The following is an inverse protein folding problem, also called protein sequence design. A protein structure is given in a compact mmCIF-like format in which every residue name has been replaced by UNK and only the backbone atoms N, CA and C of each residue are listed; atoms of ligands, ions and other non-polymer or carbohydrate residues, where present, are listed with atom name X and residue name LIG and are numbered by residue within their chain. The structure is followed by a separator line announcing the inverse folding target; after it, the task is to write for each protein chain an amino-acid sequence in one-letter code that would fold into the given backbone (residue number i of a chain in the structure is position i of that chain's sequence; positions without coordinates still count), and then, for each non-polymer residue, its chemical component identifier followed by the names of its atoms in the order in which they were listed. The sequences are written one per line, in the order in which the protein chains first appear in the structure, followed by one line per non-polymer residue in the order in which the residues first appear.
data_IF_585435898223
#
_entry.id   IF_585435898223
#
_cell.length_a   1.000
_cell.length_b   1.000
_cell.length_c   1.000
_cell.angle_alpha   90.00
_cell.angle_beta   90.00
_cell.angle_gamma   90.00
#
_symmetry.space_group_name_H-M   'P 1'
#
loop_
_entity.id
_entity.type
_entity.pdbx_description
1 polymer ?
#
# COMPACT_ATOMS: atom_id res chain seq x y z
N UNK A 1 10.96 4.01 12.10
CA UNK A 1 10.74 2.10 12.05
C UNK A 1 10.73 1.30 10.67
N UNK A 2 11.46 0.26 10.84
CA UNK A 2 11.59 -0.44 9.43
C UNK A 2 10.92 -1.19 9.06
N UNK A 3 10.35 -1.15 7.20
CA UNK A 3 9.33 -2.53 7.29
C UNK A 3 9.84 -2.23 5.80
N UNK A 4 9.24 -3.60 5.61
CA UNK A 4 9.25 -4.77 4.23
C UNK A 4 7.71 -4.14 4.31
N UNK A 5 8.13 -3.01 2.69
CA UNK A 5 6.63 -2.53 1.93
C UNK A 5 6.31 -3.31 1.10
N UNK A 6 5.33 -4.07 0.72
CA UNK A 6 4.80 -4.76 -0.38
C UNK A 6 3.90 -3.89 -1.46
N UNK A 7 3.82 -3.69 -2.48
CA UNK A 7 2.63 -2.31 -3.41
C UNK A 7 2.42 -3.59 -4.36
N UNK A 8 0.98 -3.41 -4.19
CA UNK A 8 0.42 -4.44 -5.37
C UNK A 8 -0.69 -3.76 -6.10
N UNK A 9 -1.06 -3.84 -7.29
CA UNK A 9 -1.45 -2.69 -8.37
C UNK A 9 -2.18 -3.86 -8.67
N UNK A 10 -4.21 -3.60 -8.53
CA UNK A 10 -5.11 -4.39 -8.78
C UNK A 10 -5.26 -4.08 -10.53
N UNK A 11 -5.16 -4.94 -11.29
CA UNK A 11 -5.58 -5.03 -12.90
C UNK A 11 -7.01 -4.39 -12.47
N UNK A 12 -7.21 -3.73 -13.57
CA UNK A 12 -9.11 -3.05 -13.78
C UNK A 12 -10.02 -4.36 -14.33
N UNK A 13 -9.01 -5.21 -15.41
CA UNK A 13 -9.90 -6.08 -16.43
C UNK A 13 -10.22 -7.04 -14.95
N UNK A 14 -11.53 -7.50 -15.41
CA UNK A 14 -12.79 -8.09 -14.68
C UNK A 14 -12.21 -9.82 -14.84
N UNK A 15 -11.20 -10.47 -15.53
CA UNK A 15 -11.29 -11.47 -15.66
C UNK A 15 -9.81 -11.67 -15.66
N UNK A 16 -8.63 -10.48 -15.47
CA UNK A 16 -7.37 -10.93 -15.45
C UNK A 16 -7.19 -10.62 -14.12
N UNK A 17 -6.77 -11.41 -13.15
CA UNK A 17 -6.03 -11.88 -11.76
C UNK A 17 -4.64 -11.25 -11.34
N UNK A 18 -3.83 -10.73 -12.16
CA UNK A 18 -2.49 -10.12 -12.56
C UNK A 18 -2.50 -9.05 -11.51
N UNK A 19 -1.86 -8.81 -10.72
CA UNK A 19 -1.21 -8.00 -9.73
C UNK A 19 0.07 -7.40 -9.83
N UNK A 20 0.05 -6.35 -10.50
CA UNK A 20 1.74 -5.49 -10.29
C UNK A 20 2.01 -5.54 -9.19
N UNK A 21 3.41 -6.16 -8.71
CA UNK A 21 3.83 -5.95 -6.91
C UNK A 21 4.94 -5.88 -7.43
N UNK A 22 5.36 -4.80 -6.33
CA UNK A 22 6.74 -4.62 -6.13
C UNK A 22 6.82 -4.42 -4.47
N UNK A 23 7.93 -4.58 -3.96
CA UNK A 23 8.90 -4.98 -2.64
C UNK A 23 10.27 -3.81 -2.60
N UNK A 24 10.08 -2.81 -1.23
CA UNK A 24 11.31 -2.30 -0.88
C UNK A 24 11.63 -2.13 0.28
N UNK A 25 12.30 -2.01 1.30
CA UNK A 25 12.70 -1.22 2.40
C UNK A 25 12.32 -0.15 2.60
N UNK A 26 11.38 0.26 3.80
CA UNK A 26 11.25 1.40 3.83
C UNK A 26 11.29 1.90 5.62
N UNK A 27 12.09 3.16 5.40
CA UNK A 27 12.22 3.74 6.99
C UNK A 27 11.12 5.03 7.04
N UNK A 28 10.06 4.81 8.09
CA UNK A 28 9.03 5.67 8.12
C UNK A 28 8.83 5.35 9.61
N UNK A 29 7.88 6.40 10.18
CA UNK A 29 7.24 6.42 11.35
C UNK A 29 5.79 6.69 11.26
N UNK A 30 5.50 6.88 10.14
CA UNK A 30 3.78 6.92 9.41
C UNK A 30 3.98 6.03 8.16
N UNK A 31 3.10 5.16 8.08
CA UNK A 31 2.86 4.65 6.64
C UNK A 31 1.91 5.01 6.21
N UNK A 32 0.85 5.49 6.68
CA UNK A 32 -0.23 6.39 6.00
C UNK A 32 0.78 7.95 5.43
N UNK A 33 1.14 8.66 6.17
CA UNK A 33 2.21 9.61 5.64
C UNK A 33 3.16 9.36 4.12
N UNK A 34 3.46 8.59 4.75
CA UNK A 34 4.20 7.83 3.42
C UNK A 34 3.57 7.35 2.45
N UNK A 35 2.48 6.75 2.09
CA UNK A 35 1.83 6.64 0.88
C UNK A 35 0.98 8.12 0.30
N UNK A 36 0.79 8.97 1.29
CA UNK A 36 -0.29 10.27 0.77
C UNK A 36 1.38 11.17 0.03
N UNK A 37 2.42 10.50 0.37
CA UNK A 37 3.29 11.32 -0.39
C UNK A 37 3.93 10.49 -1.88
N UNK A 38 3.26 9.36 -2.07
CA UNK A 38 3.44 9.16 -3.52
C UNK A 38 2.10 9.04 -4.25
N UNK A 39 0.81 9.11 -3.12
CA UNK A 39 -0.37 9.02 -3.82
C UNK A 39 -1.30 10.11 -3.60
N UNK A 40 -0.59 11.79 -3.53
CA UNK A 40 -1.01 13.04 -2.98
C UNK A 40 -2.73 12.73 -3.36
N UNK A 41 -3.26 12.36 -4.40
CA UNK A 41 -4.39 12.67 -4.88
C UNK A 41 -5.79 11.66 -4.30
N UNK A 42 -5.13 10.06 -4.01
CA UNK A 42 -5.71 8.78 -3.40
C UNK A 42 -6.50 9.45 -2.63
N UNK A 43 -7.59 8.61 -2.46
CA UNK A 43 -8.72 8.36 -1.13
C UNK A 43 -7.67 7.35 -0.49
N UNK A 44 -7.97 7.69 0.67
CA UNK A 44 -6.69 6.06 1.42
C UNK A 44 -7.81 5.60 2.35
N UNK A 45 -7.74 4.83 3.03
CA UNK A 45 -8.15 3.80 4.15
C UNK A 45 -7.01 3.14 4.82
N UNK A 46 -6.50 3.30 6.18
CA UNK A 46 -5.33 2.61 6.76
C UNK A 46 -6.13 1.27 7.71
N UNK A 47 -5.78 0.51 7.77
CA UNK A 47 -5.18 -0.93 9.07
C UNK A 47 -4.67 -1.66 9.56
N UNK A 48 -4.51 -1.44 10.79
CA UNK A 48 -3.53 -1.60 11.16
C UNK A 48 -4.22 -2.88 12.15
N UNK A 49 -3.01 -4.06 11.69
CA UNK A 49 -3.29 -5.40 11.59
C UNK A 49 -2.27 -5.75 13.46
N UNK A 50 -2.85 -7.05 14.06
CA UNK A 50 -2.55 -7.08 15.60
C UNK A 50 -1.02 -7.45 15.01
N UNK A 51 -0.54 -8.01 14.15
CA UNK A 51 1.31 -8.38 14.78
C UNK A 51 1.91 -7.14 14.18
N UNK A 52 1.39 -5.89 13.77
CA UNK A 52 2.25 -5.02 14.14
C UNK A 52 2.16 -4.33 12.57
N UNK A 53 2.13 -5.09 11.58
CA UNK A 53 1.52 -4.43 9.73
C UNK A 53 0.68 -3.81 9.70
N UNK A 54 0.72 -2.95 8.85
CA UNK A 54 -0.32 -1.38 8.82
C UNK A 54 -0.51 -1.83 7.08
N UNK A 55 -1.52 -1.88 6.83
CA UNK A 55 -1.96 -2.53 4.92
C UNK A 55 -2.93 -0.47 4.98
N UNK A 56 -2.29 0.03 3.69
CA UNK A 56 -2.62 1.23 3.35
C UNK A 56 -3.38 1.48 1.90
N UNK A 57 -4.75 0.89 1.53
CA UNK A 57 -5.74 1.09 0.86
C UNK A 57 -5.67 2.58 -0.59
N UNK A 58 -5.06 2.61 -1.79
CA UNK A 58 -5.21 3.76 -2.33
C UNK A 58 -6.66 3.29 -3.54
N UNK A 59 -7.32 4.81 -3.72
CA UNK A 59 -8.01 4.54 -4.95
C UNK A 59 -7.66 5.97 -5.61
N UNK A 60 -6.96 5.89 -6.60
CA UNK A 60 -6.83 7.01 -7.79
C UNK A 60 -7.61 6.83 -8.77
N UNK A 61 -8.81 7.69 -8.78
CA UNK A 61 -9.39 7.26 -10.10
C UNK A 61 -10.05 6.12 -10.44
N UNK A 62 -10.08 4.88 -9.41
CA UNK A 62 -10.57 3.83 -10.06
C UNK A 62 -9.27 2.84 -9.97
N UNK A 63 -7.74 3.16 -9.86
CA UNK A 63 -6.77 2.63 -9.52
C UNK A 63 -6.76 2.48 -8.76
N UNK A 64 -7.08 0.96 -8.07
CA UNK A 64 -6.90 0.41 -6.64
C UNK A 64 -5.43 -0.03 -6.80
N UNK A 65 -4.91 0.34 -5.39
CA UNK A 65 -3.66 -0.40 -4.90
C UNK A 65 -3.40 -0.45 -3.54
N UNK A 66 -2.47 -1.69 -3.15
CA UNK A 66 -2.40 -1.89 -1.82
C UNK A 66 -1.22 -2.04 -1.49
N UNK A 67 -0.87 -1.32 -0.25
CA UNK A 67 0.69 -1.11 -0.08
C UNK A 67 0.65 -1.72 1.73
N UNK A 68 1.13 -2.69 1.78
CA UNK A 68 1.53 -3.68 3.04
C UNK A 68 2.68 -3.29 3.50
N UNK A 69 2.99 -2.44 4.64
CA UNK A 69 4.07 -2.36 5.42
C UNK A 69 3.95 -3.31 6.97
N UNK A 70 5.34 -4.32 6.53
CA UNK A 70 5.73 -5.20 7.91
C UNK A 70 6.81 -4.72 8.02
N UNK A 71 6.76 -4.66 10.15
CA UNK A 71 7.97 -4.66 10.45
C UNK A 71 9.11 -5.55 10.10
N UNK A 72 10.26 -5.38 9.94
CA UNK A 72 11.61 -6.03 10.40
C UNK A 72 11.80 -5.84 11.67
#
# INVERSE_FOLDING_TARGET
MEYELCCEIFNSCSRNQMRDITFQTVETSDPETYVRGIEAQAKIIREDLKDGSVIVHTDTAGLLKRYTFSPI
#
